data_IF_801738023502
#
_entry.id   IF_801738023502
#
_cell.length_a   1.000
_cell.length_b   1.000
_cell.length_c   1.000
_cell.angle_alpha   90.00
_cell.angle_beta   90.00
_cell.angle_gamma   90.00
#
_symmetry.space_group_name_H-M   'P 1'
#
loop_
_entity.id
_entity.type
_entity.pdbx_description
1 polymer ?
#
# COMPACT_ATOMS: atom_id res chain seq x y z
N UNK A 1 11.07 -0.32 -12.19
CA UNK A 1 12.35 -0.87 -12.00
C UNK A 1 13.24 0.00 -11.83
N UNK A 2 13.82 -0.16 -10.39
CA UNK A 2 14.38 0.54 -9.58
C UNK A 2 16.20 0.50 -11.04
N UNK A 3 16.04 0.01 -11.84
CA UNK A 3 17.38 -0.37 -13.17
C UNK A 3 18.45 0.79 -13.28
N UNK A 4 17.87 2.54 -12.72
CA UNK A 4 18.64 3.58 -13.39
C UNK A 4 19.60 3.54 -12.32
N UNK A 5 19.65 3.01 -10.95
CA UNK A 5 20.36 3.66 -9.75
C UNK A 5 20.80 1.97 -9.24
N UNK A 6 19.83 0.88 -9.92
CA UNK A 6 20.19 -0.61 -9.12
C UNK A 6 20.26 -1.65 -10.08
N UNK A 7 21.50 -2.23 -9.92
CA UNK A 7 22.25 -3.02 -10.78
C UNK A 7 21.34 -4.57 -10.98
N UNK A 8 20.77 -4.78 -9.85
CA UNK A 8 20.11 -6.04 -9.07
C UNK A 8 18.76 -6.10 -9.77
N UNK A 9 18.18 -7.47 -9.40
CA UNK A 9 16.72 -7.74 -10.55
C UNK A 9 15.81 -7.29 -9.21
N UNK A 10 15.38 -5.93 -9.14
CA UNK A 10 14.79 -5.42 -7.96
C UNK A 10 13.40 -6.54 -8.14
N UNK A 11 12.68 -7.17 -8.85
CA UNK A 11 11.83 -7.97 -9.20
C UNK A 11 11.75 -9.49 -8.13
N UNK A 12 13.82 -9.66 -7.92
CA UNK A 12 14.42 -10.48 -6.43
C UNK A 12 13.56 -10.42 -5.21
N UNK A 13 13.37 -8.76 -4.93
CA UNK A 13 13.15 -8.62 -3.63
C UNK A 13 11.82 -9.03 -3.47
N UNK A 14 11.69 -10.10 -2.07
CA UNK A 14 10.33 -10.60 -1.57
C UNK A 14 9.61 -9.37 -1.22
N UNK A 15 8.30 -8.91 -1.89
CA UNK A 15 7.74 -7.58 -1.38
C UNK A 15 5.99 -8.05 -1.18
N UNK A 16 5.46 -7.29 -0.41
CA UNK A 16 3.94 -7.46 -0.22
C UNK A 16 3.24 -6.12 -0.79
N UNK A 17 2.34 -6.50 -1.25
CA UNK A 17 1.59 -5.49 -2.37
C UNK A 17 0.17 -5.12 -1.43
N UNK A 18 0.04 -4.68 -0.64
CA UNK A 18 -1.71 -4.39 0.09
C UNK A 18 -2.55 -4.15 -0.42
N UNK A 19 -2.60 -3.51 -1.19
CA UNK A 19 -3.77 -3.19 -2.41
C UNK A 19 -4.08 -4.48 -3.36
N UNK A 20 -2.32 -5.22 -3.97
CA UNK A 20 -2.73 -6.36 -4.80
C UNK A 20 -3.76 -6.75 -3.93
N UNK A 21 -2.87 -7.54 -2.43
CA UNK A 21 -3.92 -8.54 -1.58
C UNK A 21 -5.30 -8.39 -1.80
N UNK A 22 -5.44 -7.00 -1.56
CA UNK A 22 -6.84 -6.81 -1.53
C UNK A 22 -8.04 -6.95 -2.77
N UNK A 23 -7.24 -6.19 -3.67
CA UNK A 23 -7.67 -6.67 -4.84
C UNK A 23 -7.94 -7.98 -5.74
N UNK A 24 -6.77 -9.08 -4.98
CA UNK A 24 -7.36 -10.55 -5.50
C UNK A 24 -8.45 -10.97 -4.48
N UNK A 25 -8.60 -10.84 -3.37
CA UNK A 25 -9.84 -10.69 -2.51
C UNK A 25 -10.80 -10.29 -2.79
N UNK A 26 -11.16 -9.09 -3.29
CA UNK A 26 -11.97 -8.33 -3.54
C UNK A 26 -12.59 -8.10 -5.36
N UNK A 27 -11.67 -8.93 -6.14
CA UNK A 27 -11.46 -9.00 -7.72
C UNK A 27 -11.54 -7.72 -8.14
N UNK A 28 -11.13 -6.75 -7.97
CA UNK A 28 -11.11 -5.31 -8.37
C UNK A 28 -10.04 -4.97 -7.21
N UNK A 29 -10.02 -3.53 -8.60
CA UNK A 29 -9.12 -2.69 -7.15
C UNK A 29 -10.13 -1.87 -6.49
N UNK A 30 -9.41 -1.77 -5.22
CA UNK A 30 -9.94 -0.47 -4.62
C UNK A 30 -8.77 0.52 -4.04
N UNK A 31 -9.10 1.50 -4.17
CA UNK A 31 -8.90 2.72 -3.62
C UNK A 31 -8.24 2.35 -2.06
N UNK A 32 -6.44 3.12 -1.68
CA UNK A 32 -6.34 3.37 -0.14
C UNK A 32 -7.35 4.04 0.58
N UNK A 33 -7.89 5.11 0.01
CA UNK A 33 -8.65 6.18 0.81
C UNK A 33 -10.19 4.95 1.25
N UNK A 34 -10.63 4.47 0.27
CA UNK A 34 -11.94 3.37 0.37
C UNK A 34 -11.68 2.51 1.20
N UNK A 35 -10.53 1.92 1.54
CA UNK A 35 -10.14 1.02 2.16
C UNK A 35 -9.45 1.91 4.47
N UNK A 36 -8.87 2.74 3.94
CA UNK A 36 -8.97 3.20 5.19
C UNK A 36 -9.46 4.14 5.65
N UNK A 37 -10.83 4.91 5.34
CA UNK A 37 -12.14 5.33 6.06
C UNK A 37 -12.36 4.40 6.57
N UNK A 38 -13.26 3.35 5.76
CA UNK A 38 -14.28 2.14 6.21
C UNK A 38 -13.64 1.10 7.51
N UNK A 39 -12.09 0.98 7.66
CA UNK A 39 -11.27 -0.06 8.41
C UNK A 39 -10.49 0.70 9.30
N UNK A 40 -9.88 2.25 8.98
CA UNK A 40 -9.63 2.47 10.33
C UNK A 40 -10.65 3.87 11.12
N UNK A 41 -11.59 4.34 9.98
CA UNK A 41 -12.21 5.53 10.78
C UNK A 41 -11.60 7.03 9.96
N UNK A 42 -10.55 6.74 9.54
CA UNK A 42 -9.59 7.93 8.80
C UNK A 42 -9.77 7.97 7.47
N UNK A 43 -9.99 9.11 6.99
CA UNK A 43 -10.06 9.01 5.24
C UNK A 43 -8.91 9.83 5.57
N UNK A 44 -8.11 9.93 3.71
CA UNK A 44 -7.37 10.78 3.09
C UNK A 44 -7.79 12.45 3.10
N UNK A 45 -7.16 13.46 3.56
CA UNK A 45 -7.18 14.48 3.23
C UNK A 45 -7.13 15.32 1.97
N UNK A 46 -6.70 14.17 1.04
CA UNK A 46 -6.50 14.77 -0.58
C UNK A 46 -6.79 13.89 -1.27
N UNK A 47 -6.96 14.22 -2.53
CA UNK A 47 -7.22 13.22 -3.65
C UNK A 47 -6.05 13.17 -4.72
N UNK A 48 -5.82 12.42 -5.10
CA UNK A 48 -4.68 11.23 -6.13
C UNK A 48 -4.48 12.63 -7.09
N UNK A 49 -4.58 13.70 -7.84
CA UNK A 49 -4.33 14.85 -8.02
C UNK A 49 -3.67 16.12 -7.54
N UNK A 50 -4.01 16.57 -5.77
CA UNK A 50 -3.10 16.97 -4.88
C UNK A 50 -1.28 16.90 -5.27
N UNK A 51 -1.02 15.41 -5.47
CA UNK A 51 0.45 15.52 -5.18
C UNK A 51 1.33 16.92 -6.80
N UNK A 52 0.31 15.92 -7.59
CA UNK A 52 0.72 16.93 -9.17
C UNK A 52 0.82 17.81 -9.20
N UNK A 53 -0.03 18.66 -8.11
CA UNK A 53 -0.16 20.01 -8.11
C UNK A 53 0.13 21.27 -7.36
N UNK A 54 0.97 20.33 -6.36
CA UNK A 54 1.94 20.86 -5.18
C UNK A 54 3.06 20.68 -5.64
N UNK A 55 2.96 19.69 -6.70
CA UNK A 55 4.64 19.78 -7.77
C UNK A 55 4.92 20.89 -8.54
N UNK A 56 3.72 21.39 -9.16
CA UNK A 56 3.61 21.86 -10.32
C UNK A 56 3.97 23.60 -9.33
N UNK A 57 3.22 23.42 -8.12
CA UNK A 57 3.09 24.83 -7.82
C UNK A 57 4.59 25.09 -7.02
N UNK A 58 5.80 24.20 -7.05
CA UNK A 58 7.24 24.33 -6.05
C UNK A 58 6.47 24.46 -4.44
N UNK A 59 5.35 23.78 -3.91
CA UNK A 59 4.80 23.69 -2.84
C UNK A 59 5.17 21.90 -2.17
N UNK A 60 6.86 22.08 -2.11
CA UNK A 60 7.54 20.66 -1.76
C UNK A 60 6.91 20.29 -0.17
N UNK A 61 6.88 21.34 0.27
CA UNK A 61 6.40 20.64 1.74
C UNK A 61 4.80 20.00 1.75
N UNK A 62 3.93 20.65 0.78
CA UNK A 62 2.71 20.08 0.90
C UNK A 62 2.69 18.58 0.31
N UNK A 63 3.56 18.73 -0.83
CA UNK A 63 3.89 16.97 -1.36
C UNK A 63 4.35 16.20 -0.44
N UNK A 64 5.46 16.48 0.32
CA UNK A 64 6.34 15.83 1.78
C UNK A 64 5.04 15.27 2.55
N UNK A 65 4.49 16.23 2.78
CA UNK A 65 3.40 16.24 4.21
C UNK A 65 1.96 14.87 3.47
N UNK A 66 2.04 15.20 2.07
CA UNK A 66 0.83 14.07 1.20
C UNK A 66 1.40 12.99 0.88
N UNK A 67 2.82 13.14 0.72
CA UNK A 67 3.62 11.48 0.81
C UNK A 67 3.80 10.63 2.22
N UNK A 68 4.24 11.47 3.08
CA UNK A 68 4.08 10.90 4.02
C UNK A 68 3.04 9.96 4.97
N UNK A 69 1.70 11.02 4.78
CA UNK A 69 0.62 10.23 5.50
C UNK A 69 0.19 8.96 4.16
N UNK A 70 0.03 9.32 3.11
CA UNK A 70 0.00 8.24 2.47
C UNK A 70 1.00 6.28 2.56
N UNK A 71 2.23 6.73 3.16
CA UNK A 71 2.99 5.90 3.79
C UNK A 71 2.40 5.54 5.58
N UNK A 72 1.80 6.60 6.24
CA UNK A 72 1.36 5.86 7.58
C UNK A 72 0.14 5.66 7.01
N UNK A 73 -1.50 5.89 6.33
CA UNK A 73 -2.06 5.26 6.38
C UNK A 73 -1.94 3.61 5.48
N UNK A 74 -0.98 3.40 5.02
CA UNK A 74 -0.64 2.12 4.38
C UNK A 74 0.13 1.59 5.39
N UNK A 75 0.69 1.49 6.16
CA UNK A 75 1.49 1.25 7.41
C UNK A 75 -0.42 0.49 8.18
N UNK A 76 -1.30 1.45 8.73
CA UNK A 76 -1.63 1.11 9.79
C UNK A 76 -3.60 0.38 8.77
N UNK A 77 -2.95 0.26 7.88
CA UNK A 77 -4.35 -0.91 6.58
C UNK A 77 -3.07 -2.15 7.24
N UNK A 78 -1.77 -1.95 6.94
CA UNK A 78 -1.11 -3.42 7.02
C UNK A 78 -1.51 -3.91 8.42
N UNK A 79 -1.18 -2.85 9.43
CA UNK A 79 -1.69 -3.43 11.06
C UNK A 79 -2.55 -3.51 11.16
N UNK A 80 -3.75 -3.25 10.42
CA UNK A 80 -5.01 -3.67 11.17
C UNK A 80 -5.34 -5.16 10.37
N UNK A 81 -4.80 -5.20 8.68
CA UNK A 81 -5.69 -6.30 8.34
C UNK A 81 -4.60 -7.50 8.81
N UNK A 82 -3.09 -7.24 9.33
CA UNK A 82 -2.45 -8.23 9.97
C UNK A 82 -2.65 -8.94 11.45
N UNK A 83 -3.47 -7.99 11.99
CA UNK A 83 -3.87 -8.37 13.16
C UNK A 83 -5.51 -8.63 13.33
N UNK A 84 -6.31 -8.30 11.88
CA UNK A 84 -7.73 -8.83 12.09
C UNK A 84 -8.58 -9.63 10.76
N UNK A 85 -6.94 -9.78 10.17
CA UNK A 85 -7.30 -10.72 9.19
C UNK A 85 -8.47 -10.85 8.14
N UNK A 86 -8.63 -8.95 7.93
CA UNK A 86 -9.75 -8.31 7.17
C UNK A 86 -9.62 -6.90 7.07
N UNK A 87 -9.85 -6.70 5.62
CA UNK A 87 -10.36 -5.05 6.06
C UNK A 87 -11.82 -4.49 5.68
N UNK A 88 -12.19 -3.69 5.44
CA UNK A 88 -13.83 -2.72 5.14
C UNK A 88 -13.58 -2.48 4.01
N UNK A 89 -14.34 -1.94 2.96
CA UNK A 89 -14.36 -0.99 2.31
C UNK A 89 -15.66 -0.60 1.39
N UNK A 90 -16.44 0.20 1.23
CA UNK A 90 -17.69 0.52 0.18
C UNK A 90 -17.41 0.13 -1.32
N UNK A 91 -18.09 -0.34 -1.57
CA UNK A 91 -18.49 -1.01 -3.18
C UNK A 91 -19.07 0.11 -3.74
N UNK A 92 -19.06 -0.47 -5.06
CA UNK A 92 -19.71 0.77 -5.94
C UNK A 92 -21.26 0.64 -5.79
N UNK A 93 -22.06 0.03 -5.10
CA UNK A 93 -23.49 0.42 -4.37
C UNK A 93 -23.29 0.70 -3.59
N UNK A 94 -22.77 1.38 -2.87
CA UNK A 94 -22.53 1.76 -1.58
C UNK A 94 -22.80 1.09 0.02
N UNK A 95 -22.57 -0.45 -0.40
CA UNK A 95 -22.72 -1.46 0.37
C UNK A 95 -21.24 -1.56 1.40
N UNK A 96 -20.70 -1.67 2.48
CA UNK A 96 -20.02 -2.12 3.10
C UNK A 96 -19.76 -3.19 3.19
N UNK A 97 -18.48 -3.73 2.26
CA UNK A 97 -17.76 -4.75 2.02
C UNK A 97 -17.02 -5.08 3.48
N UNK A 98 -17.01 -6.36 4.15
CA UNK A 98 -15.68 -7.19 5.38
C UNK A 98 -14.82 -7.96 3.82
N UNK A 99 -13.93 -7.41 3.79
CA UNK A 99 -12.93 -8.24 2.71
C UNK A 99 -11.65 -9.29 3.50
N UNK A 100 -12.42 -10.57 3.59
CA UNK A 100 -10.88 -11.19 3.98
C UNK A 100 -9.68 -11.08 3.43
N UNK A 101 -8.28 -10.91 4.26
CA UNK A 101 -7.05 -10.92 3.84
C UNK A 101 -6.10 -11.33 4.82
N UNK A 102 -5.03 -11.88 4.17
CA UNK A 102 -3.63 -12.47 4.52
C UNK A 102 -2.63 -11.77 4.21
N UNK A 103 -2.15 -10.77 5.40
CA UNK A 103 -0.86 -10.11 5.11
C UNK A 103 0.40 -10.82 5.41
N UNK A 104 0.18 -11.52 6.19
CA UNK A 104 1.57 -12.84 6.48
C UNK A 104 2.36 -12.98 5.11
N UNK A 105 3.58 -12.57 5.66
CA UNK A 105 4.48 -12.32 4.39
C UNK A 105 6.12 -13.44 4.93
N UNK A 106 5.72 -14.59 4.15
CA UNK A 106 6.17 -15.69 4.08
C UNK A 106 7.85 -15.23 3.01
N UNK A 107 8.80 -14.96 4.00
CA UNK A 107 9.91 -14.80 2.70
C UNK A 107 10.08 -16.69 2.42
N UNK A 108 9.86 -16.51 1.13
CA UNK A 108 10.34 -17.49 0.17
C UNK A 108 11.94 -17.87 -0.07
N UNK A 109 12.43 -18.58 0.61
CA UNK A 109 14.04 -18.63 0.63
C UNK A 109 14.61 -19.14 -1.09
N UNK A 110 14.17 -17.81 -1.57
CA UNK A 110 15.70 -18.20 -3.03
C UNK A 110 16.65 -18.72 -2.92
N UNK A 111 16.80 -20.08 -3.21
CA UNK A 111 18.44 -21.20 -3.15
C UNK A 111 19.69 -20.71 -3.56
N UNK A 112 19.30 -18.88 -3.64
CA UNK A 112 20.67 -18.00 -4.04
C UNK A 112 21.36 -17.04 -3.80
N UNK A 113 21.24 -16.56 -2.77
CA UNK A 113 21.33 -15.28 -2.10
C UNK A 113 22.44 -15.84 -0.69
N UNK A 114 23.80 -16.27 -1.49
CA UNK A 114 25.08 -16.44 -0.43
C UNK A 114 25.13 -14.82 0.26
N UNK A 115 24.81 -14.72 1.46
CA UNK A 115 25.14 -13.48 2.14
C UNK A 115 26.42 -14.17 2.75
N UNK A 116 27.63 -13.89 1.97
CA UNK A 116 28.85 -13.86 2.61
C UNK A 116 29.57 -12.41 3.15
N UNK A 117 29.11 -12.42 4.33
CA UNK A 117 29.75 -11.32 4.91
C UNK A 117 31.41 -11.77 5.52
N UNK A 118 32.15 -11.46 4.93
CA UNK A 118 33.37 -11.51 5.07
C UNK A 118 33.98 -12.65 5.65
#
# INVERSE_FOLDING_TARGET
>A
ALNAHYQADSTSFPTLDILDRIKQQAGHRISLDAVAQETLGMGKSGNGLDAIKYYREGNLKALSDYCLQDVAVTRDVYDYGFQKGHVKFRNKWNRLITCPVDFSFNLQKNAGMQMSLL
#
